data_IF_852279673213
#
_entry.id   IF_852279673213
#
_cell.length_a   1.000
_cell.length_b   1.000
_cell.length_c   1.000
_cell.angle_alpha   90.00
_cell.angle_beta   90.00
_cell.angle_gamma   90.00
#
_symmetry.space_group_name_H-M   'P 1'
#
loop_
_entity.id
_entity.type
_entity.pdbx_description
1 polymer ?
#
# COMPACT_ATOMS: atom_id res chain seq x y z
N UNK A 1 -12.83 18.89 21.36
CA UNK A 1 -12.39 19.40 20.14
C UNK A 1 -13.19 19.89 19.42
N UNK A 2 -12.94 21.54 19.02
CA UNK A 2 -13.60 21.46 17.67
C UNK A 2 -13.21 21.84 16.40
N UNK A 3 -13.17 20.25 15.67
CA UNK A 3 -12.49 20.26 14.36
C UNK A 3 -12.99 21.59 13.84
N UNK A 4 -11.95 21.98 11.96
CA UNK A 4 -12.79 22.69 11.41
C UNK A 4 -13.03 22.17 10.37
N UNK A 5 -13.89 22.04 9.59
CA UNK A 5 -14.36 21.85 8.53
C UNK A 5 -14.69 23.03 7.26
N UNK A 6 -13.85 22.05 6.15
CA UNK A 6 -13.43 23.38 5.15
C UNK A 6 -15.29 23.82 4.73
N UNK A 7 -15.47 24.96 4.31
CA UNK A 7 -16.56 25.24 3.84
C UNK A 7 -16.65 24.26 2.18
N UNK A 8 -15.87 24.39 1.58
CA UNK A 8 -15.85 24.16 0.00
C UNK A 8 -15.80 22.38 0.26
N UNK A 9 -15.36 21.77 1.06
CA UNK A 9 -15.50 20.58 1.30
C UNK A 9 -17.17 20.18 1.61
N UNK A 10 -17.54 20.76 2.59
CA UNK A 10 -18.59 20.38 3.61
C UNK A 10 -19.95 20.86 2.10
N UNK A 11 -19.42 21.43 1.89
CA UNK A 11 -20.47 21.75 0.62
C UNK A 11 -20.57 20.66 -0.39
N UNK A 12 -19.67 20.26 -1.05
CA UNK A 12 -19.70 19.47 -2.02
C UNK A 12 -19.83 18.09 -1.45
N UNK A 13 -19.73 17.39 -0.22
CA UNK A 13 -19.89 15.92 0.27
C UNK A 13 -21.72 16.38 0.54
N UNK A 14 -21.91 17.28 1.40
CA UNK A 14 -23.31 17.37 1.75
C UNK A 14 -24.20 17.76 0.76
N UNK A 15 -24.07 18.81 -0.59
CA UNK A 15 -24.73 18.59 -1.78
C UNK A 15 -24.90 16.92 -2.44
N UNK A 16 -23.89 16.62 -2.20
CA UNK A 16 -23.82 14.97 -3.31
C UNK A 16 -24.82 14.22 -2.41
N UNK A 17 -24.67 14.04 -1.23
CA UNK A 17 -25.40 12.65 -0.69
C UNK A 17 -26.61 13.35 -0.81
N UNK A 18 -26.97 14.70 -0.38
CA UNK A 18 -28.52 15.15 -0.21
C UNK A 18 -28.88 15.23 -1.67
N UNK A 19 -28.59 15.06 -2.65
CA UNK A 19 -29.04 15.04 -4.32
C UNK A 19 -29.49 13.73 -4.35
N UNK A 20 -28.69 12.82 -3.56
CA UNK A 20 -29.00 11.21 -4.26
C UNK A 20 -30.72 11.03 -3.29
N UNK A 21 -30.26 11.40 -2.33
CA UNK A 21 -31.84 11.53 -1.45
C UNK A 21 -33.55 12.08 -2.29
N UNK A 22 -32.80 13.24 -3.07
CA UNK A 22 -33.75 13.89 -3.58
C UNK A 22 -33.80 13.37 -5.05
N UNK A 23 -35.77 13.40 -5.60
CA UNK A 23 -36.09 13.38 -6.96
C UNK A 23 -36.22 14.60 -7.59
N UNK A 24 -34.85 14.87 -8.03
CA UNK A 24 -34.68 16.22 -8.92
C UNK A 24 -35.37 15.97 -10.56
N UNK A 25 -36.12 16.56 -11.03
CA UNK A 25 -36.75 16.36 -12.57
C UNK A 25 -35.75 16.62 -13.73
N UNK A 26 -35.17 15.89 -13.89
CA UNK A 26 -34.76 15.55 -15.46
C UNK A 26 -33.03 16.15 -15.25
N UNK A 27 -32.53 15.81 -13.95
CA UNK A 27 -30.96 15.89 -13.65
C UNK A 27 -31.06 14.41 -13.56
N UNK A 28 -29.80 13.76 -14.20
CA UNK A 28 -29.29 12.96 -14.04
C UNK A 28 -28.28 12.79 -12.67
N UNK A 29 -28.44 12.06 -11.62
CA UNK A 29 -27.50 12.21 -10.34
C UNK A 29 -26.23 11.47 -9.99
N UNK A 30 -25.26 11.80 -10.38
CA UNK A 30 -24.40 10.82 -10.05
C UNK A 30 -24.30 10.05 -8.83
N UNK A 31 -23.93 8.59 -8.68
CA UNK A 31 -24.28 7.81 -7.35
C UNK A 31 -22.89 7.93 -6.88
N UNK A 32 -21.68 8.16 -7.64
CA UNK A 32 -20.38 7.73 -6.75
C UNK A 32 -19.93 9.59 -6.67
N UNK A 33 -18.94 9.63 -5.69
CA UNK A 33 -18.15 11.04 -5.38
C UNK A 33 -17.12 10.58 -5.11
N UNK A 34 -15.91 10.51 -6.13
CA UNK A 34 -14.46 10.43 -5.99
C UNK A 34 -13.77 11.49 -5.79
N UNK A 35 -13.64 11.52 -4.26
CA UNK A 35 -12.51 12.78 -3.30
C UNK A 35 -11.04 12.11 -3.84
N UNK A 36 -9.88 12.72 -4.52
CA UNK A 36 -8.80 12.71 -4.61
C UNK A 36 -8.17 13.81 -4.48
N UNK A 37 -6.86 13.84 -4.29
CA UNK A 37 -5.89 14.40 -3.72
C UNK A 37 -4.69 13.87 -3.27
N UNK A 38 -3.28 14.55 -2.62
CA UNK A 38 -2.26 14.29 -2.16
C UNK A 38 -2.77 13.42 -0.86
N UNK A 39 -1.44 12.56 -0.58
CA UNK A 39 -1.62 11.98 0.80
C UNK A 39 -1.41 12.98 1.97
N UNK A 40 -2.22 12.72 3.39
CA UNK A 40 -1.73 13.08 4.14
C UNK A 40 -2.97 14.53 4.36
N UNK A 41 -3.33 15.22 3.21
CA UNK A 41 -4.61 16.37 2.71
C UNK A 41 -5.90 16.45 3.89
N UNK A 42 -5.81 15.05 4.78
CA UNK A 42 -7.14 15.22 5.51
C UNK A 42 -8.17 14.66 4.59
N UNK A 43 -8.48 14.03 3.48
CA UNK A 43 -9.71 13.85 2.90
C UNK A 43 -10.77 13.11 3.10
N UNK A 44 -9.93 11.79 3.98
CA UNK A 44 -11.11 10.80 4.85
C UNK A 44 -11.59 11.80 6.49
N UNK A 45 -10.78 11.96 6.79
CA UNK A 45 -11.20 12.96 8.21
C UNK A 45 -12.24 14.19 8.05
N UNK A 46 -12.07 15.05 6.42
CA UNK A 46 -13.25 15.80 6.77
C UNK A 46 -14.06 15.25 6.15
N UNK A 47 -14.31 13.71 5.26
CA UNK A 47 -15.57 13.34 5.38
C UNK A 47 -16.43 12.70 6.79
N UNK A 48 -15.40 12.40 7.48
CA UNK A 48 -16.01 11.71 8.79
C UNK A 48 -16.38 13.13 9.61
N UNK A 49 -16.06 13.78 9.53
CA UNK A 49 -16.75 15.35 10.34
C UNK A 49 -17.81 15.87 9.56
N UNK A 50 -17.82 15.75 8.27
CA UNK A 50 -19.26 15.84 7.44
C UNK A 50 -20.36 14.73 7.85
N UNK A 51 -20.10 14.27 7.88
CA UNK A 51 -20.72 12.58 8.58
C UNK A 51 -21.15 13.11 9.92
N UNK A 52 -20.73 13.32 10.65
CA UNK A 52 -20.76 13.62 12.12
C UNK A 52 -21.55 14.77 12.29
N UNK A 53 -21.55 15.73 11.64
CA UNK A 53 -21.94 16.87 11.33
C UNK A 53 -23.46 17.06 11.02
N UNK A 54 -23.96 16.23 9.85
CA UNK A 54 -24.95 15.90 9.32
C UNK A 54 -26.12 14.42 10.33
N UNK A 55 -25.26 14.21 10.94
CA UNK A 55 -26.11 12.86 11.71
C UNK A 55 -26.08 11.69 10.36
N UNK A 56 -25.12 11.40 9.77
CA UNK A 56 -25.19 10.40 8.51
C UNK A 56 -24.46 9.46 9.43
N UNK A 57 -25.25 7.84 9.00
CA UNK A 57 -24.45 6.80 9.41
C UNK A 57 -23.53 6.30 8.28
N UNK A 58 -22.20 5.81 7.92
CA UNK A 58 -21.43 5.58 7.31
C UNK A 58 -21.00 3.73 7.40
N UNK A 59 -21.04 3.03 6.36
CA UNK A 59 -20.52 1.69 6.08
C UNK A 59 -19.52 2.22 5.57
N UNK A 60 -18.50 1.37 6.22
CA UNK A 60 -16.65 1.90 5.67
C UNK A 60 -16.88 0.58 4.81
N UNK A 61 -15.76 0.42 3.85
CA UNK A 61 -15.19 -0.71 3.02
C UNK A 61 -13.55 0.22 3.18
N UNK A 62 -12.66 -1.10 3.19
CA UNK A 62 -11.07 -0.37 3.06
C UNK A 62 -10.83 -0.70 1.82
N UNK A 63 -9.64 -0.37 1.55
CA UNK A 63 -8.88 -0.43 -0.16
C UNK A 63 -8.45 -1.92 0.06
N UNK A 64 -8.07 -2.99 1.05
CA UNK A 64 -7.39 -3.59 1.27
C UNK A 64 -8.16 -4.91 1.57
N UNK A 65 -9.44 -4.42 1.81
CA UNK A 65 -10.32 -5.70 1.94
C UNK A 65 -11.03 -5.68 0.00
N UNK A 66 -10.63 -4.61 -0.66
CA UNK A 66 -11.24 -4.99 -1.81
C UNK A 66 -9.84 -6.09 -2.65
N UNK A 67 -8.68 -6.33 -2.28
CA UNK A 67 -7.96 -7.77 -2.64
C UNK A 67 -8.23 -8.81 -1.81
N UNK A 68 -8.59 -10.00 -2.55
CA UNK A 68 -8.83 -11.27 -2.33
C UNK A 68 -8.16 -12.09 -3.41
N UNK A 69 -7.89 -13.15 -2.83
CA UNK A 69 -7.16 -14.29 -3.71
C UNK A 69 -8.32 -14.75 -4.36
N UNK A 70 -9.39 -14.61 -3.86
CA UNK A 70 -10.40 -15.41 -4.80
C UNK A 70 -11.23 -14.48 -5.76
N UNK A 71 -11.55 -14.63 -7.04
CA UNK A 71 -11.67 -14.02 -7.73
C UNK A 71 -13.48 -13.64 -7.68
N UNK A 72 -13.50 -12.89 -7.19
CA UNK A 72 -15.25 -11.52 -7.54
C UNK A 72 -15.35 -12.00 -6.01
N UNK A 73 -14.65 -12.11 -4.73
CA UNK A 73 -15.13 -11.58 -3.72
C UNK A 73 -15.40 -10.42 -3.18
N UNK A 74 -14.05 -9.10 -4.21
CA UNK A 74 -14.03 -8.47 -3.53
C UNK A 74 -15.30 -7.45 -4.97
N UNK A 75 -16.22 -7.91 -5.20
CA UNK A 75 -17.52 -7.86 -6.45
C UNK A 75 -18.52 -8.50 -4.99
N UNK A 76 -18.74 -9.27 -4.87
CA UNK A 76 -19.51 -9.72 -3.39
C UNK A 76 -19.59 -8.77 -2.58
N UNK A 77 -18.29 -8.40 -1.67
CA UNK A 77 -18.55 -7.74 -0.53
C UNK A 77 -18.90 -5.87 -1.08
N UNK A 78 -18.73 -5.28 -2.12
CA UNK A 78 -19.33 -4.47 -2.57
C UNK A 78 -20.87 -4.15 -2.66
N UNK A 79 -21.44 -5.35 -3.24
CA UNK A 79 -23.13 -5.39 -3.50
C UNK A 79 -23.77 -5.48 -1.79
N UNK A 80 -23.03 -6.56 -1.20
CA UNK A 80 -23.34 -6.71 0.23
C UNK A 80 -23.45 -5.39 0.90
N UNK A 81 -22.59 -4.64 1.11
CA UNK A 81 -22.15 -3.63 2.00
C UNK A 81 -23.03 -2.61 1.93
N UNK A 82 -23.57 -2.51 0.10
CA UNK A 82 -24.19 -1.67 -0.35
C UNK A 82 -25.48 -2.07 -0.17
N UNK A 83 -25.93 -3.27 0.37
CA UNK A 83 -27.80 -3.73 0.32
C UNK A 83 -27.47 -3.39 1.89
N UNK A 84 -26.68 -3.33 3.08
CA UNK A 84 -26.62 -3.44 4.17
C UNK A 84 -26.78 -1.67 4.61
N UNK A 85 -26.31 -0.83 3.75
CA UNK A 85 -26.87 0.49 4.08
C UNK A 85 -28.05 0.55 3.43
N UNK A 86 -28.60 0.38 2.32
CA UNK A 86 -29.77 0.33 2.21
C UNK A 86 -30.46 -0.22 3.31
N UNK A 87 -30.60 -0.92 4.03
CA UNK A 87 -31.68 -1.78 4.43
C UNK A 87 -31.00 -0.52 6.23
N UNK A 88 -30.27 -0.06 6.48
CA UNK A 88 -30.28 0.47 7.69
C UNK A 88 -30.80 2.25 7.12
N UNK A 89 -30.72 2.80 6.21
CA UNK A 89 -31.73 4.02 5.36
C UNK A 89 -33.13 3.39 5.86
N UNK A 90 -34.01 2.13 5.78
CA UNK A 90 -35.19 1.93 5.97
C UNK A 90 -35.43 1.62 7.35
N UNK A 91 -34.51 1.11 7.98
CA UNK A 91 -34.59 0.51 9.26
C UNK A 91 -34.59 2.15 10.37
N UNK A 92 -33.26 2.62 9.97
CA UNK A 92 -33.26 4.08 10.69
C UNK A 92 -33.88 5.11 10.99
N UNK A 93 -34.37 5.11 9.03
CA UNK A 93 -34.92 6.39 8.81
C UNK A 93 -34.19 7.64 8.54
N UNK A 94 -32.90 7.32 8.71
CA UNK A 94 -31.71 8.38 8.85
C UNK A 94 -30.97 8.10 7.51
N UNK A 95 -30.63 9.29 6.49
CA UNK A 95 -29.36 9.09 5.55
C UNK A 95 -28.15 8.45 5.92
N UNK A 96 -27.70 7.67 5.50
CA UNK A 96 -26.43 6.57 5.35
C UNK A 96 -25.76 6.76 4.06
N UNK A 97 -24.67 6.26 4.13
CA UNK A 97 -23.47 6.69 3.34
C UNK A 97 -22.83 5.18 3.07
N UNK A 98 -22.10 4.45 1.78
CA UNK A 98 -21.35 3.58 1.64
C UNK A 98 -19.88 4.68 1.38
N UNK A 99 -18.91 4.12 2.29
CA UNK A 99 -17.61 4.81 2.14
C UNK A 99 -16.81 3.80 1.58
N UNK A 100 -16.01 4.08 0.59
CA UNK A 100 -14.57 3.26 0.02
C UNK A 100 -13.48 3.85 0.32
N UNK A 101 -12.80 3.38 1.10
CA UNK A 101 -11.35 4.62 1.48
C UNK A 101 -10.58 4.25 1.13
N UNK A 102 -9.48 4.69 -0.01
CA UNK A 102 -8.04 4.39 -0.31
C UNK A 102 -8.26 3.57 -1.73
N UNK A 103 -9.45 3.14 -2.86
CA UNK A 103 -9.82 2.49 -3.49
C UNK A 103 -8.25 2.61 -4.57
N UNK A 104 -7.52 3.44 -4.53
CA UNK A 104 -6.47 3.35 -5.10
C UNK A 104 -5.01 2.39 -4.34
N UNK A 105 -5.55 2.06 -3.44
CA UNK A 105 -4.52 0.98 -2.84
C UNK A 105 -5.15 -0.29 -3.44
N UNK A 106 -5.91 -0.61 -3.39
CA UNK A 106 -6.71 -1.81 -3.55
C UNK A 106 -7.06 -2.18 -5.56
N UNK A 107 -6.89 -1.01 -5.98
CA UNK A 107 -7.80 -0.51 -7.48
C UNK A 107 -6.75 -0.04 -8.34
N UNK A 108 -5.86 0.67 -8.24
CA UNK A 108 -4.83 1.24 -9.11
C UNK A 108 -3.96 0.48 -9.48
N UNK A 109 -3.41 1.12 -10.70
CA UNK A 109 -1.83 0.91 -10.90
C UNK A 109 -0.97 1.45 -9.69
N UNK A 110 0.16 0.41 -9.97
CA UNK A 110 1.33 1.16 -8.88
C UNK A 110 2.64 1.33 -10.07
N UNK A 111 2.15 0.90 -10.86
CA UNK A 111 3.72 1.15 -12.36
C UNK A 111 2.82 0.94 -13.67
N UNK A 112 3.86 1.44 -14.67
CA UNK A 112 3.61 1.16 -16.00
C UNK A 112 3.74 -0.46 -16.18
N UNK A 113 4.74 -1.17 -15.37
CA UNK A 113 4.55 -2.94 -15.17
C UNK A 113 3.35 -3.59 -14.95
N UNK A 114 2.58 -2.82 -14.22
CA UNK A 114 1.30 -4.00 -13.19
C UNK A 114 0.19 -3.79 -13.93
N UNK A 115 -0.09 -4.96 -14.70
CA UNK A 115 -1.43 -5.49 -15.21
C UNK A 115 -2.10 -5.45 -14.10
N UNK A 116 -3.37 -4.69 -14.76
CA UNK A 116 -4.61 -4.47 -13.57
C UNK A 116 -4.97 -6.11 -13.07
N UNK A 117 -5.27 -5.84 -12.17
CA UNK A 117 -5.62 -7.41 -11.48
C UNK A 117 -7.29 -7.75 -11.85
N UNK A 118 -7.38 -8.77 -12.11
CA UNK A 118 -8.70 -9.37 -12.32
C UNK A 118 -9.87 -8.76 -11.34
N UNK A 119 -9.50 -8.62 -10.44
CA UNK A 119 -10.13 -7.84 -9.01
C UNK A 119 -10.91 -6.66 -9.43
N UNK A 120 -9.50 -5.76 -9.49
CA UNK A 120 -10.01 -4.19 -9.94
C UNK A 120 -10.59 -4.02 -11.54
N UNK A 121 -10.85 -4.82 -12.32
CA UNK A 121 -11.63 -4.83 -13.18
C UNK A 121 -13.17 -5.60 -12.89
N UNK A 122 -12.98 -6.36 -12.05
CA UNK A 122 -14.33 -6.76 -11.38
C UNK A 122 -15.12 -5.69 -10.52
N UNK A 123 -14.29 -4.94 -9.72
CA UNK A 123 -14.25 -3.91 -8.19
C UNK A 123 -15.58 -3.01 -9.51
N UNK A 124 -14.22 -2.63 -10.93
CA UNK A 124 -15.11 -1.00 -11.12
C UNK A 124 -15.99 -1.76 -12.37
N UNK A 125 -16.21 -2.86 -12.40
CA UNK A 125 -17.52 -2.97 -13.24
C UNK A 125 -18.81 -3.27 -12.30
N UNK A 126 -18.85 -3.76 -11.10
CA UNK A 126 -19.55 -3.58 -10.10
C UNK A 126 -20.16 -2.19 -9.48
N UNK A 127 -19.41 -1.53 -9.70
CA UNK A 127 -20.08 -0.17 -9.11
C UNK A 127 -20.23 0.56 -10.45
N UNK A 128 -19.69 0.23 -11.73
CA UNK A 128 -20.92 0.28 -12.80
C UNK A 128 -22.64 -0.03 -12.96
N UNK A 129 -22.24 -1.54 -12.48
CA UNK A 129 -23.46 -1.68 -12.33
C UNK A 129 -24.23 -1.47 -11.47
N UNK A 130 -24.09 -0.83 -10.31
CA UNK A 130 -24.78 -0.01 -8.98
C UNK A 130 -25.10 1.30 -9.48
N UNK A 131 -24.34 1.73 -10.04
CA UNK A 131 -24.39 2.99 -10.46
C UNK A 131 -25.23 3.44 -11.91
N UNK A 132 -25.71 2.19 -12.10
CA UNK A 132 -26.70 2.12 -13.44
C UNK A 132 -28.09 1.83 -12.63
N UNK A 133 -28.26 1.14 -12.08
CA UNK A 133 -29.70 0.23 -10.97
C UNK A 133 -29.10 0.26 -9.90
N UNK A 134 -29.41 1.52 -9.14
CA UNK A 134 -28.83 1.59 -7.50
C UNK A 134 -29.67 0.95 -6.81
N UNK A 135 -31.09 1.08 -7.28
CA UNK A 135 -32.33 0.17 -6.58
C UNK A 135 -32.62 -0.93 -6.66
N UNK A 136 -31.81 -2.11 -7.52
CA UNK A 136 -31.44 -3.11 -8.18
C UNK A 136 -29.91 -3.95 -8.24
N UNK A 137 -29.64 -3.54 -6.34
CA UNK A 137 -28.41 -4.25 -6.32
C UNK A 137 -28.67 -6.21 -5.77
N UNK A 138 -28.50 -6.80 -6.48
CA UNK A 138 -28.53 -8.31 -6.62
C UNK A 138 -27.36 -9.07 -5.87
N UNK A 139 -27.18 -10.16 -5.20
CA UNK A 139 -26.29 -10.37 -4.75
C UNK A 139 -26.02 -12.44 -5.76
N UNK A 140 -24.63 -12.42 -6.27
CA UNK A 140 -24.80 -13.86 -6.82
C UNK A 140 -25.78 -14.85 -6.38
N UNK A 141 -26.09 -15.41 -6.84
CA UNK A 141 -27.36 -16.48 -6.85
C UNK A 141 -28.72 -16.48 -5.82
N UNK A 142 -28.85 -15.10 -5.60
CA UNK A 142 -29.68 -14.23 -4.47
C UNK A 142 -30.90 -13.76 -5.26
N UNK A 143 -32.00 -13.65 -5.64
CA UNK A 143 -32.50 -12.69 -6.61
C UNK A 143 -34.04 -12.30 -6.00
N UNK A 144 -33.64 -11.09 -5.50
CA UNK A 144 -35.22 -10.49 -4.57
C UNK A 144 -35.49 -9.14 -5.70
N UNK A 145 -37.00 -9.65 -5.96
CA UNK A 145 -37.48 -8.62 -6.62
C UNK A 145 -37.77 -6.86 -5.77
N UNK A 146 -37.92 -6.94 -4.60
CA UNK A 146 -37.78 -5.60 -3.78
C UNK A 146 -37.21 -5.01 -3.98
N UNK A 147 -37.04 -3.71 -4.61
CA UNK A 147 -36.70 -2.26 -4.76
C UNK A 147 -35.73 -2.25 -3.24
N UNK A 148 -34.17 -1.90 -3.72
CA UNK A 148 -33.52 -1.09 -2.53
C UNK A 148 -33.58 0.16 -2.56
N UNK A 149 -33.54 1.24 -1.46
CA UNK A 149 -33.07 2.24 -1.33
C UNK A 149 -32.10 2.31 -1.86
N UNK A 150 -31.92 3.80 -2.83
CA UNK A 150 -30.66 3.92 -3.27
C UNK A 150 -29.84 4.51 -2.21
N UNK A 151 -28.33 4.57 -2.29
CA UNK A 151 -27.28 4.56 -1.49
C UNK A 151 -26.03 5.16 -2.06
N UNK A 152 -26.03 6.25 -1.76
CA UNK A 152 -24.66 7.08 -2.27
C UNK A 152 -23.37 7.16 -1.76
N UNK A 153 -22.71 6.97 -2.76
CA UNK A 153 -21.27 6.13 -3.22
C UNK A 153 -20.11 7.20 -2.44
N UNK A 154 -19.17 7.79 -1.73
CA UNK A 154 -18.39 8.35 -1.29
C UNK A 154 -17.12 7.59 -1.36
N UNK A 155 -16.05 7.79 -2.28
CA UNK A 155 -15.07 6.72 -2.89
C UNK A 155 -13.47 8.08 -2.29
N UNK A 156 -12.69 7.92 -1.63
CA UNK A 156 -11.17 8.17 -1.51
C UNK A 156 -10.10 7.86 -2.43
N UNK A 157 -8.88 8.45 -2.84
CA UNK A 157 -8.02 8.24 -2.75
C UNK A 157 -7.03 8.93 -3.16
N UNK A 158 -5.89 8.74 -4.10
CA UNK A 158 -4.64 9.93 -4.57
C UNK A 158 -4.56 10.20 -5.64
N UNK A 159 -5.08 9.34 -6.38
CA UNK A 159 -4.94 9.55 -8.10
C UNK A 159 -6.23 8.95 -8.69
N UNK A 160 -6.67 8.98 -9.37
CA UNK A 160 -8.14 9.08 -10.29
C UNK A 160 -8.00 8.91 -11.54
N UNK A 161 -6.55 9.79 -11.77
CA UNK A 161 -6.28 9.71 -13.53
C UNK A 161 -5.87 8.48 -14.09
N UNK A 162 -5.88 6.99 -13.28
CA UNK A 162 -5.76 5.64 -13.36
C UNK A 162 -6.83 5.25 -13.50
N UNK A 163 -7.99 5.21 -12.87
CA UNK A 163 -9.23 4.92 -12.82
C UNK A 163 -9.91 4.82 -14.10
N UNK A 164 -10.70 3.44 -14.35
CA UNK A 164 -11.30 3.06 -15.37
C UNK A 164 -11.96 4.07 -15.81
N UNK A 165 -11.93 4.54 -16.82
CA UNK A 165 -12.48 5.66 -17.70
C UNK A 165 -14.08 5.73 -17.69
N UNK A 166 -14.86 4.63 -18.08
CA UNK A 166 -16.19 4.81 -18.10
C UNK A 166 -16.61 4.35 -17.16
N UNK A 167 -16.20 4.65 -16.02
CA UNK A 167 -16.86 5.18 -14.63
C UNK A 167 -17.50 6.84 -14.80
N UNK A 168 -16.29 7.18 -15.29
CA UNK A 168 -16.52 8.87 -15.16
C UNK A 168 -17.34 9.61 -16.08
N UNK A 169 -17.31 8.71 -17.42
CA UNK A 169 -17.90 9.22 -18.68
C UNK A 169 -19.41 9.57 -18.89
N UNK A 170 -19.75 8.42 -18.05
CA UNK A 170 -21.51 8.11 -18.46
C UNK A 170 -22.27 8.98 -17.45
N UNK A 171 -21.99 9.90 -16.26
CA UNK A 171 -22.36 10.57 -15.54
C UNK A 171 -22.83 9.69 -14.24
N UNK A 172 -21.51 8.10 -13.89
CA UNK A 172 -22.18 7.61 -12.86
C UNK A 172 -21.49 8.54 -11.73
N UNK A 173 -20.34 8.85 -11.99
CA UNK A 173 -19.10 9.19 -10.69
C UNK A 173 -19.20 11.04 -11.17
N UNK A 174 -18.73 11.81 -10.20
CA UNK A 174 -18.52 13.00 -9.84
C UNK A 174 -16.83 13.34 -9.60
N UNK A 175 -16.20 13.67 -9.77
CA UNK A 175 -14.72 13.87 -9.56
C UNK A 175 -14.52 14.72 -8.35
N UNK A 176 -14.00 15.03 -7.28
CA UNK A 176 -13.76 16.28 -6.57
C UNK A 176 -12.20 16.55 -5.99
N UNK A 177 -11.58 17.36 -6.93
CA UNK A 177 -9.80 17.22 -6.40
C UNK A 177 -9.85 18.22 -5.05
N UNK A 178 -9.31 17.40 -4.13
CA UNK A 178 -9.48 18.00 -2.82
C UNK A 178 -7.85 18.31 -2.26
N UNK A 179 -7.90 19.53 -2.53
CA UNK A 179 -5.68 20.48 -1.58
C UNK A 179 -6.52 21.26 -1.20
N UNK A 180 -6.24 21.94 -0.06
CA UNK A 180 -6.53 22.66 0.92
C UNK A 180 -5.70 23.95 0.37
N UNK A 181 -6.29 24.80 0.20
CA UNK A 181 -5.36 26.57 0.08
C UNK A 181 -5.02 26.52 1.53
N UNK A 182 -3.90 27.80 1.16
CA UNK A 182 -3.79 28.40 2.78
C UNK A 182 -4.77 28.77 3.64
N UNK A 183 -6.09 29.44 3.90
CA UNK A 183 -7.42 29.41 4.42
C UNK A 183 -7.32 28.23 4.72
N UNK A 184 -8.02 27.22 3.93
CA UNK A 184 -8.19 26.01 4.96
C UNK A 184 -7.00 25.46 6.03
N UNK A 185 -5.84 25.26 5.21
CA UNK A 185 -4.74 25.41 6.14
C UNK A 185 -4.80 25.96 7.25
N UNK A 186 -4.96 27.06 7.31
CA UNK A 186 -5.39 27.95 8.65
C UNK A 186 -6.61 27.38 9.49
N UNK A 187 -7.34 27.06 9.04
CA UNK A 187 -8.72 26.91 9.62
C UNK A 187 -8.36 25.27 10.29
N UNK A 188 -8.06 24.40 9.25
CA UNK A 188 -7.56 22.98 9.84
C UNK A 188 -6.45 23.00 11.16
N UNK A 189 -5.23 23.27 10.73
CA UNK A 189 -4.47 23.50 11.58
C UNK A 189 -4.82 24.25 12.77
N UNK A 190 -5.43 25.15 12.65
CA UNK A 190 -5.98 25.95 13.79
C UNK A 190 -7.29 25.12 14.54
N UNK A 191 -7.59 23.73 14.10
CA UNK A 191 -8.78 22.91 14.78
C UNK A 191 -7.41 22.19 15.58
N UNK A 192 -6.48 21.64 15.10
CA UNK A 192 -6.02 20.49 15.75
C UNK A 192 -5.01 21.57 17.13
N UNK A 193 -4.87 22.45 17.00
CA UNK A 193 -4.55 23.26 18.23
C UNK A 193 -5.23 24.24 19.20
N UNK A 194 -6.82 23.92 18.63
CA UNK A 194 -7.80 24.87 19.50
C UNK A 194 -7.29 24.99 21.11
N UNK A 195 -7.01 23.44 21.47
CA UNK A 195 -6.73 23.30 23.27
C UNK A 195 -5.87 23.89 22.92
N UNK A 196 -4.70 24.09 22.31
CA UNK A 196 -3.40 24.45 22.54
C UNK A 196 -3.05 26.49 22.75
N UNK A 197 -3.91 26.99 22.91
CA UNK A 197 -3.78 28.40 23.28
C UNK A 197 -3.35 29.23 22.20
N UNK A 198 -2.62 28.72 20.80
CA UNK A 198 -2.43 29.76 19.91
C UNK A 198 -3.48 30.73 19.27
N UNK A 199 -2.71 31.53 19.00
CA UNK A 199 -3.39 32.90 18.47
C UNK A 199 -3.64 32.60 16.78
N UNK A 200 -4.95 33.03 16.04
CA UNK A 200 -4.88 32.90 14.79
C UNK A 200 -3.38 33.56 14.04
N UNK A 201 -2.91 34.33 14.66
CA UNK A 201 -1.66 35.00 13.89
C UNK A 201 -0.95 33.40 14.19
N UNK A 202 -0.27 33.40 14.85
CA UNK A 202 0.51 32.28 15.61
C UNK A 202 0.91 31.06 14.53
N UNK A 203 -1.01 30.91 14.48
CA UNK A 203 -1.55 29.12 13.84
C UNK A 203 -1.14 29.83 12.10
N UNK A 204 -1.25 30.87 11.61
CA UNK A 204 -0.87 31.35 10.17
C UNK A 204 0.11 31.67 9.89
N UNK A 205 1.54 31.95 11.09
CA UNK A 205 2.88 31.81 10.96
C UNK A 205 3.53 30.80 10.88
N UNK A 206 2.84 29.93 11.41
CA UNK A 206 3.10 28.26 11.13
C UNK A 206 2.96 27.64 10.49
N UNK A 207 1.85 28.17 9.54
CA UNK A 207 1.37 27.26 8.19
C UNK A 207 2.17 28.26 7.64
N UNK A 208 2.78 29.46 6.83
CA UNK A 208 3.26 29.82 6.50
C UNK A 208 4.73 29.56 6.47
N UNK A 209 5.59 29.34 7.25
CA UNK A 209 6.58 28.56 7.98
C UNK A 209 6.76 27.47 6.66
N UNK A 210 5.75 26.56 7.44
CA UNK A 210 6.03 25.10 6.06
C UNK A 210 5.04 24.75 5.21
N UNK A 211 5.00 25.84 3.97
CA UNK A 211 3.75 26.03 3.25
C UNK A 211 3.87 24.87 2.20
N UNK A 212 4.16 24.00 1.86
CA UNK A 212 4.76 22.80 1.32
C UNK A 212 4.58 21.35 2.28
N UNK A 213 4.02 21.59 3.10
CA UNK A 213 4.10 20.70 4.36
C UNK A 213 2.52 20.45 4.24
N UNK A 214 2.44 18.75 4.22
CA UNK A 214 0.63 18.27 4.39
C UNK A 214 0.08 18.42 5.43
N UNK A 215 -1.27 18.53 5.66
CA UNK A 215 -1.84 18.86 6.69
C UNK A 215 -1.65 17.15 7.86
N UNK A 216 -1.30 15.89 7.54
CA UNK A 216 -0.79 15.64 8.45
C UNK A 216 0.48 15.34 9.41
N UNK A 217 1.55 16.87 8.71
CA UNK A 217 3.00 16.55 9.54
C UNK A 217 2.54 17.93 10.52
N UNK A 218 1.39 18.74 10.81
CA UNK A 218 1.11 19.48 11.82
C UNK A 218 0.46 18.26 13.07
N UNK A 219 -0.26 17.30 12.55
CA UNK A 219 -0.86 16.77 13.30
C UNK A 219 0.54 15.90 14.01
N UNK A 220 1.27 15.36 13.08
CA UNK A 220 2.40 14.67 13.74
C UNK A 220 3.07 15.63 14.86
N UNK A 221 2.84 16.99 14.34
CA UNK A 221 4.37 17.85 14.74
C UNK A 221 3.53 18.57 16.26
N UNK A 222 2.03 18.00 16.40
CA UNK A 222 1.84 18.06 17.38
C UNK A 222 1.66 17.05 18.79
N UNK A 223 1.85 15.74 17.97
CA UNK A 223 2.24 14.40 18.67
C UNK A 223 3.64 14.35 18.96
N UNK A 224 4.37 15.05 18.21
CA UNK A 224 5.92 14.86 18.59
C UNK A 224 6.23 15.55 19.90
N UNK A 225 6.03 16.55 20.14
CA UNK A 225 5.83 17.55 21.59
C UNK A 225 5.45 16.49 22.72
N UNK A 226 4.69 15.59 22.45
CA UNK A 226 4.25 14.84 23.65
C UNK A 226 5.15 14.01 24.13
N UNK A 227 6.62 13.05 22.34
CA UNK A 227 7.08 12.79 23.28
C UNK A 227 8.46 12.48 23.98
N UNK A 228 8.53 14.10 24.17
CA UNK A 228 9.30 14.88 25.52
C UNK A 228 8.89 13.65 26.38
N UNK A 229 8.04 13.95 27.01
CA UNK A 229 7.38 13.92 28.20
C UNK A 229 6.92 11.95 28.28
N UNK A 230 6.96 11.90 27.12
CA UNK A 230 6.51 10.06 27.52
C UNK A 230 7.84 9.35 27.59
N UNK A 231 9.19 10.31 27.05
CA UNK A 231 11.08 9.84 27.01
C UNK A 231 10.71 9.63 28.69
N UNK A 232 10.64 11.00 29.16
CA UNK A 232 11.00 11.44 30.87
C UNK A 232 10.27 10.38 31.64
N UNK A 233 8.50 10.10 30.80
CA UNK A 233 8.04 8.83 31.98
C UNK A 233 8.65 7.41 31.90
N UNK A 234 9.04 7.19 30.43
CA UNK A 234 10.27 5.98 30.35
C UNK A 234 10.93 6.01 31.17
N UNK A 235 12.05 6.99 31.37
CA UNK A 235 13.20 7.25 32.16
C UNK A 235 12.75 6.91 33.53
N UNK A 236 11.88 7.37 33.97
CA UNK A 236 11.72 7.50 35.64
C UNK A 236 11.03 6.75 35.81
N UNK A 237 10.19 5.89 35.01
CA UNK A 237 9.47 4.42 35.62
C UNK A 237 10.75 3.07 35.04
N UNK A 238 11.58 3.66 33.86
CA UNK A 238 12.50 2.37 33.71
C UNK A 238 12.31 1.66 32.50
N UNK A 239 12.63 1.67 31.55
CA UNK A 239 12.57 0.79 30.58
C UNK A 239 12.51 -0.88 31.06
N UNK A 240 12.70 -1.60 31.97
CA UNK A 240 12.49 -2.69 32.57
C UNK A 240 11.09 -2.79 32.85
N UNK A 241 10.52 -2.00 33.47
CA UNK A 241 8.95 -1.99 34.13
C UNK A 241 7.95 -0.98 33.23
N UNK A 242 8.47 0.17 32.12
CA UNK A 242 7.05 0.44 31.74
C UNK A 242 6.10 -0.17 31.05
N UNK A 243 6.53 -1.35 30.30
CA UNK A 243 5.46 -2.15 29.77
C UNK A 243 4.18 -2.68 30.96
N UNK A 244 4.54 -3.32 32.25
CA UNK A 244 3.65 -3.53 32.98
C UNK A 244 2.88 -2.17 33.79
N UNK A 245 3.79 -1.28 33.64
CA UNK A 245 2.85 -0.17 34.22
C UNK A 245 1.98 0.93 33.60
N UNK A 246 2.34 0.40 32.25
CA UNK A 246 1.20 0.93 31.20
C UNK A 246 0.22 0.05 30.65
N UNK A 247 0.67 -1.48 30.33
CA UNK A 247 -0.51 -2.44 30.19
C UNK A 247 -1.29 -3.00 31.35
N UNK A 248 -0.35 -3.50 32.54
CA UNK A 248 -1.19 -4.46 33.27
C UNK A 248 -0.49 -3.51 34.63
N UNK A 249 -1.50 -2.16 35.18
CA UNK A 249 -1.09 -1.77 36.60
C UNK A 249 -2.25 -1.69 37.41
N UNK A 250 -2.81 -1.81 38.70
CA UNK A 250 -3.98 -1.22 39.56
C UNK A 250 -3.69 -0.04 39.73
N UNK A 251 -2.53 0.94 39.50
CA UNK A 251 -2.16 2.09 39.66
C UNK A 251 -3.15 2.65 38.44
N UNK A 252 -3.16 4.31 38.75
CA UNK A 252 -4.10 5.12 38.05
C UNK A 252 -3.18 4.99 36.87
N UNK A 253 -3.68 5.44 35.48
CA UNK A 253 -2.78 5.89 34.72
C UNK A 253 -1.98 7.08 34.26
N UNK A 254 -0.66 7.05 33.97
CA UNK A 254 0.08 8.04 33.97
C UNK A 254 -0.57 9.65 33.54
N UNK A 255 -0.75 10.94 34.30
CA UNK A 255 -1.46 12.06 33.89
C UNK A 255 -0.18 13.28 32.87
N UNK A 256 -0.70 13.32 32.09
CA UNK A 256 0.62 14.17 31.23
C UNK A 256 0.56 15.59 31.43
N UNK A 257 0.98 16.26 31.72
CA UNK A 257 0.48 17.97 31.42
C UNK A 257 0.84 18.38 29.95
N UNK A 258 -0.38 19.06 29.77
CA UNK A 258 -0.48 19.74 28.75
C UNK A 258 1.02 20.31 27.92
N UNK A 259 2.04 20.12 27.41
CA UNK A 259 3.63 20.66 26.72
C UNK A 259 3.14 22.10 26.53
N UNK A 260 4.39 22.56 26.59
CA UNK A 260 4.54 24.08 25.84
C UNK A 260 4.77 24.00 23.92
N UNK A 261 3.07 24.53 24.14
CA UNK A 261 2.66 24.80 22.09
C UNK A 261 3.59 26.03 21.96
N UNK A 262 4.28 26.84 22.10
CA UNK A 262 4.76 27.91 21.85
C UNK A 262 5.09 27.64 20.76
N UNK A 263 4.94 29.00 19.56
CA UNK A 263 4.73 29.00 18.39
C UNK A 263 6.53 29.00 18.06
N UNK A 264 7.81 29.22 18.96
CA UNK A 264 8.74 28.72 18.65
C UNK A 264 9.47 27.39 18.84
N UNK A 265 8.37 26.84 19.44
CA UNK A 265 8.49 25.44 20.56
C UNK A 265 8.35 24.97 18.89
N UNK A 266 6.95 25.28 18.26
CA UNK A 266 6.30 24.50 17.25
C UNK A 266 7.13 24.27 16.28
N UNK A 267 8.11 25.88 15.94
CA UNK A 267 8.88 25.90 14.66
C UNK A 267 10.25 24.82 15.06
N UNK A 268 10.42 25.07 15.75
CA UNK A 268 11.86 24.19 15.85
C UNK A 268 11.62 22.78 15.95
N UNK A 269 10.72 22.17 16.32
CA UNK A 269 10.57 20.64 16.12
C UNK A 269 10.24 20.64 14.70
N UNK A 270 9.24 21.13 13.94
CA UNK A 270 8.65 21.33 12.92
C UNK A 270 9.92 21.17 11.89
N UNK A 271 10.83 22.19 11.91
CA UNK A 271 12.25 22.15 11.21
C UNK A 271 13.19 20.76 11.37
N UNK A 272 12.93 20.00 12.79
CA UNK A 272 14.20 18.85 13.33
C UNK A 272 12.88 17.79 12.49
N UNK A 273 11.71 17.87 12.12
CA UNK A 273 10.85 16.62 11.65
C UNK A 273 11.25 17.22 9.52
N UNK A 274 10.99 18.09 9.27
CA UNK A 274 11.26 18.01 7.75
C UNK A 274 12.89 17.79 7.50
N UNK A 275 13.85 18.13 8.85
CA UNK A 275 15.15 17.35 8.34
C UNK A 275 15.36 16.25 8.38
N UNK A 276 14.34 15.35 9.21
CA UNK A 276 14.56 14.14 8.98
C UNK A 276 13.28 13.40 7.53
N UNK A 277 12.43 14.28 7.06
CA UNK A 277 12.03 13.72 6.09
C UNK A 277 13.02 13.61 4.69
N UNK A 278 13.94 15.26 4.66
CA UNK A 278 14.91 15.23 3.59
C UNK A 278 15.87 14.04 4.17
N UNK A 279 16.18 14.08 5.05
CA UNK A 279 17.29 12.63 5.19
C UNK A 279 16.24 11.38 4.74
N UNK A 280 15.76 11.24 4.85
CA UNK A 280 14.78 9.84 4.34
C UNK A 280 14.85 9.65 2.82
N UNK A 281 14.84 11.18 2.28
CA UNK A 281 14.52 11.18 0.66
C UNK A 281 15.75 11.57 0.13
N UNK A 282 16.78 11.51 0.57
CA UNK A 282 18.69 11.79 0.33
C UNK A 282 18.89 10.39 0.59
N UNK A 283 18.98 9.77 1.69
CA UNK A 283 19.33 8.56 1.48
C UNK A 283 19.30 7.34 0.65
N UNK A 284 17.88 7.67 -0.27
CA UNK A 284 18.10 6.76 -1.65
C UNK A 284 18.22 5.23 -1.29
N UNK A 285 17.85 4.86 -0.10
CA UNK A 285 17.83 3.30 0.15
C UNK A 285 16.73 2.98 -0.73
N UNK A 286 15.46 3.53 -0.80
CA UNK A 286 14.40 2.90 -1.57
C UNK A 286 15.24 2.96 -3.40
N UNK A 287 15.58 4.19 -4.02
CA UNK A 287 15.87 4.70 -5.46
C UNK A 287 17.11 3.77 -5.71
N UNK A 288 17.77 3.16 -5.01
CA UNK A 288 19.02 2.50 -4.98
C UNK A 288 18.15 1.36 -5.33
N UNK A 289 17.54 0.81 -4.75
CA UNK A 289 16.67 -0.46 -4.58
C UNK A 289 15.97 -0.37 -5.82
N UNK A 290 15.14 0.42 -6.11
CA UNK A 290 14.12 0.40 -7.11
C UNK A 290 14.81 0.46 -8.62
N UNK A 291 15.90 1.33 -8.48
CA UNK A 291 17.16 1.71 -9.68
C UNK A 291 18.11 0.05 -10.03
N UNK A 292 18.38 -0.40 -8.53
CA UNK A 292 18.64 -1.94 -9.27
C UNK A 292 17.69 -2.95 -9.72
N UNK A 293 16.86 -2.68 -9.36
CA UNK A 293 15.65 -3.71 -10.12
C UNK A 293 15.10 -2.85 -11.81
N UNK A 294 15.88 -1.49 -12.37
CA UNK A 294 14.84 -1.13 -13.29
C UNK A 294 16.31 -1.13 -14.35
N UNK A 295 17.37 -1.31 -13.78
CA UNK A 295 18.90 -1.15 -14.65
C UNK A 295 18.98 -2.37 -15.56
N UNK A 296 18.32 -3.56 -15.97
CA UNK A 296 18.25 -4.79 -16.64
C UNK A 296 17.85 -4.41 -18.19
N UNK A 297 16.85 -3.04 -18.21
CA UNK A 297 16.56 -2.96 -19.43
C UNK A 297 16.99 -1.59 -20.20
N UNK A 298 18.41 -1.63 -20.68
CA UNK A 298 18.89 -1.10 -22.42
C UNK A 298 20.11 -2.05 -23.27
N UNK A 299 19.60 -3.09 -23.42
CA UNK A 299 20.32 -3.77 -24.71
C UNK A 299 20.02 -2.90 -25.71
N UNK A 300 21.00 -2.08 -26.47
CA UNK A 300 20.42 -1.38 -28.07
C UNK A 300 21.22 -2.75 -28.46
N UNK A 301 20.51 -3.15 -29.60
CA UNK A 301 20.67 -3.81 -30.35
C UNK A 301 21.56 -3.47 -31.35
N UNK A 302 22.89 -4.01 -31.79
CA UNK A 302 24.08 -3.74 -32.72
C UNK A 302 23.72 -5.07 -33.88
N UNK A 303 23.65 -4.37 -35.23
CA UNK A 303 23.17 -4.99 -36.58
C UNK A 303 24.32 -6.33 -36.36
N UNK A 304 23.92 -8.04 -36.48
CA UNK A 304 24.92 -8.58 -36.74
C UNK A 304 26.05 -8.83 -37.82
N UNK A 305 27.24 -8.28 -37.70
CA UNK A 305 28.07 -9.10 -38.82
C UNK A 305 28.72 -10.62 -38.84
N UNK A 306 29.27 -11.20 -39.60
CA UNK A 306 28.98 -12.52 -40.20
C UNK A 306 30.17 -13.08 -39.05
N UNK A 307 29.63 -14.87 -39.48
CA UNK A 307 30.36 -15.65 -38.50
C UNK A 307 31.29 -16.45 -39.08
N UNK A 308 32.62 -17.22 -38.64
CA UNK A 308 33.41 -17.88 -38.85
C UNK A 308 33.98 -18.47 -37.96
N UNK A 309 34.44 -19.72 -38.06
CA UNK A 309 35.17 -20.55 -36.72
C UNK A 309 36.25 -20.68 -36.53
N UNK A 310 36.44 -21.09 -35.14
CA UNK A 310 37.30 -21.78 -34.85
C UNK A 310 39.20 -21.84 -34.94
N UNK A 311 39.81 -21.94 -34.11
CA UNK A 311 40.71 -22.97 -33.27
C UNK A 311 41.97 -22.02 -32.26
N UNK A 312 42.88 -22.29 -31.32
CA UNK A 312 43.72 -22.11 -30.25
C UNK A 312 44.76 -22.41 -30.36
N UNK A 313 45.50 -22.89 -29.19
CA UNK A 313 45.84 -21.53 -28.03
C UNK A 313 47.43 -21.58 -28.33
N UNK A 314 47.68 -20.49 -27.42
CA UNK A 314 49.27 -20.53 -26.78
C UNK A 314 49.60 -19.81 -25.31
N UNK A 315 50.05 -19.95 -24.83
CA UNK A 315 51.11 -19.48 -23.79
C UNK A 315 51.06 -18.14 -23.19
N UNK A 316 50.66 -18.53 -21.80
CA UNK A 316 51.32 -17.95 -20.00
C UNK A 316 51.39 -15.84 -19.65
N UNK A 317 51.27 -15.94 -18.89
CA UNK A 317 51.34 -14.32 -17.92
C UNK A 317 50.58 -14.61 -16.87
N UNK A 318 51.21 -14.97 -15.78
CA UNK A 318 50.59 -14.86 -14.52
C UNK A 318 50.28 -13.16 -13.83
N UNK A 319 48.81 -12.79 -13.37
CA UNK A 319 48.60 -12.31 -12.04
C UNK A 319 47.47 -12.44 -11.56
N UNK A 320 47.10 -12.91 -10.12
CA UNK A 320 46.29 -13.07 -9.58
C UNK A 320 45.62 -11.20 -8.95
N UNK A 321 44.40 -11.15 -8.72
CA UNK A 321 44.05 -10.86 -7.68
C UNK A 321 42.80 -11.99 -7.21
N UNK A 322 42.94 -11.68 -5.56
CA UNK A 322 41.88 -13.63 -5.10
C UNK A 322 40.47 -12.50 -5.40
N UNK A 323 40.13 -12.99 -6.41
CA UNK A 323 38.11 -12.98 -6.84
C UNK A 323 37.95 -14.15 -5.70
N UNK A 324 37.04 -13.66 -4.82
CA UNK A 324 35.97 -14.63 -4.40
C UNK A 324 35.52 -15.69 -5.13
N UNK A 325 35.54 -17.11 -5.29
CA UNK A 325 34.91 -18.28 -5.90
C UNK A 325 34.13 -18.68 -5.37
N UNK A 326 32.68 -18.74 -5.99
CA UNK A 326 31.40 -18.69 -6.00
C UNK A 326 31.39 -19.40 -7.50
N UNK A 327 32.30 -20.72 -7.75
CA UNK A 327 32.50 -21.32 -8.55
C UNK A 327 31.32 -22.66 -8.93
N UNK A 328 30.02 -22.51 -9.00
CA UNK A 328 28.79 -23.44 -9.22
C UNK A 328 30.10 -24.92 -9.83
N UNK A 329 30.01 -25.76 -9.15
CA UNK A 329 30.66 -26.79 -9.81
C UNK A 329 30.03 -27.26 -11.17
N UNK A 330 30.83 -27.90 -11.76
CA UNK A 330 30.46 -27.97 -13.34
C UNK A 330 29.36 -29.29 -13.58
N UNK A 331 29.21 -30.24 -12.58
CA UNK A 331 27.97 -31.21 -11.93
C UNK A 331 27.01 -30.59 -11.92
N UNK A 332 26.96 -29.45 -10.69
CA UNK A 332 25.44 -28.64 -10.90
C UNK A 332 24.91 -27.86 -12.08
N UNK A 333 25.76 -27.71 -12.85
CA UNK A 333 25.14 -26.82 -14.05
C UNK A 333 25.03 -27.63 -14.92
N UNK A 334 25.44 -29.19 -14.91
CA UNK A 334 25.08 -30.09 -16.05
C UNK A 334 23.61 -30.56 -15.28
N UNK A 335 23.46 -30.74 -14.55
CA UNK A 335 22.35 -31.19 -13.91
C UNK A 335 20.85 -30.17 -14.14
N UNK A 336 21.02 -28.91 -14.05
CA UNK A 336 20.43 -27.81 -14.15
C UNK A 336 19.95 -28.00 -15.85
N UNK A 337 21.19 -28.18 -16.77
CA UNK A 337 20.96 -28.05 -18.24
C UNK A 337 19.81 -29.63 -18.24
N UNK A 338 20.17 -30.67 -17.82
CA UNK A 338 19.67 -31.62 -18.22
C UNK A 338 18.28 -31.47 -17.84
N UNK A 339 17.52 -31.04 -16.51
CA UNK A 339 16.25 -30.87 -15.93
C UNK A 339 15.42 -29.71 -16.66
N UNK A 340 16.63 -28.71 -17.39
CA UNK A 340 15.46 -28.01 -18.64
C UNK A 340 15.11 -28.49 -20.11
N UNK A 341 16.51 -29.31 -20.34
CA UNK A 341 16.37 -29.95 -21.59
C UNK A 341 15.41 -30.94 -21.94
N UNK A 342 14.72 -31.75 -20.39
CA UNK A 342 13.64 -32.70 -20.10
C UNK A 342 12.26 -31.53 -20.26
N UNK A 343 12.09 -30.33 -19.82
CA UNK A 343 11.18 -29.63 -20.40
C UNK A 343 10.63 -29.30 -18.71
N UNK A 344 11.41 -29.60 -18.10
CA UNK A 344 11.35 -29.54 -16.38
C UNK A 344 11.40 -28.13 -15.79
N UNK A 345 10.72 -27.70 -14.85
CA UNK A 345 10.56 -25.84 -13.96
C UNK A 345 11.94 -26.52 -12.81
N UNK A 346 12.86 -25.78 -12.85
CA UNK A 346 13.96 -25.58 -11.70
C UNK A 346 13.37 -24.51 -10.55
N UNK A 347 13.37 -25.13 -9.10
CA UNK A 347 13.39 -24.09 -8.06
C UNK A 347 14.98 -24.87 -6.93
N UNK A 348 14.77 -23.58 -6.68
CA UNK A 348 15.68 -23.64 -5.23
C UNK A 348 15.05 -23.28 -4.21
N UNK A 349 15.41 -24.28 -3.08
CA UNK A 349 15.04 -24.10 -1.90
C UNK A 349 16.51 -24.19 -0.58
N UNK A 350 16.44 -23.58 0.38
CA UNK A 350 17.04 -23.47 1.72
C UNK A 350 16.06 -23.39 3.08
N UNK A 351 17.31 -23.85 3.82
CA UNK A 351 16.66 -24.54 5.29
C UNK A 351 17.55 -24.22 6.30
N UNK A 352 17.62 -23.54 7.24
CA UNK A 352 18.55 -23.25 8.60
C UNK A 352 18.88 -24.53 9.85
N UNK A 353 19.99 -25.01 9.84
CA UNK A 353 20.35 -26.64 10.61
C UNK A 353 19.82 -26.94 11.10
N UNK A 354 18.46 -26.13 11.89
CA UNK A 354 17.73 -26.85 12.91
C UNK A 354 16.18 -27.05 12.06
N UNK A 355 15.97 -26.34 11.12
CA UNK A 355 14.27 -26.92 10.88
C UNK A 355 14.96 -27.80 9.34
N UNK A 356 16.44 -28.61 8.89
CA UNK A 356 16.43 -29.26 8.08
C UNK A 356 16.04 -31.54 8.96
N UNK A 357 16.17 -30.70 10.08
CA UNK A 357 15.99 -32.42 10.64
C UNK A 357 14.03 -32.09 10.76
N UNK A 358 13.31 -31.54 10.50
CA UNK A 358 11.89 -31.15 10.56
C UNK A 358 11.24 -31.28 8.92
N UNK A 359 12.33 -31.40 7.75
CA UNK A 359 11.95 -31.44 6.87
C UNK A 359 11.40 -29.98 6.23
N UNK A 360 10.97 -28.89 6.56
CA UNK A 360 10.72 -27.78 6.11
C UNK A 360 11.64 -26.68 5.02
N UNK A 361 11.10 -27.17 4.26
CA UNK A 361 12.39 -26.03 3.54
C UNK A 361 11.57 -24.89 2.83
N UNK A 362 12.36 -23.99 2.48
CA UNK A 362 12.21 -22.03 2.20
C UNK A 362 12.27 -22.08 0.64
N UNK A 363 12.08 -21.77 0.05
CA UNK A 363 11.54 -21.26 -1.69
C UNK A 363 12.95 -20.34 -1.49
N UNK A 364 14.04 -19.86 -2.68
CA UNK A 364 15.14 -18.96 -2.46
C UNK A 364 14.60 -17.85 -3.45
N UNK A 365 13.32 -17.74 -3.12
CA UNK A 365 12.92 -16.51 -3.98
C UNK A 365 11.93 -16.66 -5.45
N UNK A 366 11.16 -16.04 -6.03
CA UNK A 366 9.92 -16.48 -6.62
C UNK A 366 10.37 -16.05 -8.17
N UNK A 367 11.75 -16.37 -8.79
CA UNK A 367 12.54 -16.46 -10.16
C UNK A 367 11.98 -17.19 -11.10
N UNK A 368 11.19 -16.76 -12.37
CA UNK A 368 10.99 -17.88 -13.23
C UNK A 368 12.24 -18.33 -14.10
N UNK A 369 12.68 -19.44 -14.01
CA UNK A 369 13.80 -19.96 -14.27
C UNK A 369 13.36 -20.61 -16.12
N UNK A 370 13.53 -19.45 -16.70
CA UNK A 370 13.29 -20.49 -18.31
C UNK A 370 14.24 -20.74 -18.63
N UNK A 371 15.42 -20.11 -18.55
CA UNK A 371 16.98 -20.57 -19.40
C UNK A 371 17.58 -21.36 -18.18
N UNK A 372 18.69 -21.90 -18.52
CA UNK A 372 19.96 -21.83 -18.20
C UNK A 372 20.70 -20.93 -17.11
N UNK A 373 20.70 -19.66 -17.83
CA UNK A 373 21.76 -18.57 -17.57
C UNK A 373 20.89 -18.52 -16.21
N UNK A 374 19.73 -18.13 -16.07
CA UNK A 374 18.70 -18.01 -15.26
C UNK A 374 18.54 -18.54 -14.04
N UNK A 375 18.80 -19.52 -14.66
CA UNK A 375 18.85 -21.01 -13.37
C UNK A 375 20.84 -20.97 -12.52
N UNK A 376 21.43 -20.44 -12.95
CA UNK A 376 22.98 -20.47 -12.84
C UNK A 376 23.25 -19.02 -12.14
N UNK A 377 22.19 -17.84 -11.94
CA UNK A 377 22.19 -16.53 -11.70
C UNK A 377 21.36 -16.85 -10.31
N UNK A 378 20.06 -17.26 -10.41
CA UNK A 378 19.13 -17.61 -9.36
C UNK A 378 20.03 -18.36 -8.38
N UNK A 379 21.02 -19.33 -8.59
CA UNK A 379 21.40 -19.86 -7.81
C UNK A 379 22.36 -19.51 -6.98
N UNK A 380 23.28 -19.09 -7.77
CA UNK A 380 24.42 -18.10 -7.35
C UNK A 380 24.13 -16.92 -6.39
N UNK A 381 22.55 -16.44 -6.31
CA UNK A 381 22.35 -15.43 -5.44
C UNK A 381 21.90 -16.27 -4.21
N UNK A 382 21.25 -17.30 -4.43
CA UNK A 382 20.73 -18.17 -3.42
C UNK A 382 21.93 -18.62 -2.40
N UNK A 383 23.09 -19.18 -3.03
CA UNK A 383 24.19 -19.34 -2.88
C UNK A 383 24.85 -18.56 -1.56
N UNK A 384 24.95 -16.85 -2.02
CA UNK A 384 25.37 -16.08 -2.00
C UNK A 384 24.40 -15.37 -0.48
N UNK A 385 23.40 -15.35 -0.98
CA UNK A 385 22.06 -14.75 0.71
C UNK A 385 22.33 -15.46 1.86
N UNK A 386 21.93 -17.59 1.42
CA UNK A 386 22.20 -18.52 2.38
C UNK A 386 23.00 -19.56 2.31
N UNK A 387 24.60 -18.59 2.47
CA UNK A 387 25.97 -19.16 2.12
C UNK A 387 25.91 -20.04 3.49
N UNK A 388 25.28 -20.35 5.02
CA UNK A 388 24.78 -20.54 6.39
C UNK A 388 24.16 -21.65 6.49
N UNK A 389 23.85 -22.39 5.33
CA UNK A 389 22.46 -22.72 5.54
C UNK A 389 22.48 -23.76 4.23
N UNK A 390 21.54 -24.70 4.46
CA UNK A 390 21.36 -26.08 3.45
C UNK A 390 20.88 -25.43 1.90
N UNK A 391 21.52 -26.03 1.14
CA UNK A 391 20.49 -25.51 -0.39
C UNK A 391 20.25 -26.39 -1.17
N UNK A 392 19.38 -26.93 -1.85
CA UNK A 392 18.86 -27.80 -3.01
C UNK A 392 18.10 -26.87 -4.15
N UNK A 393 18.36 -27.65 -5.38
CA UNK A 393 17.97 -27.65 -6.29
C UNK A 393 16.43 -28.78 -6.72
N UNK A 394 15.82 -28.22 -6.95
CA UNK A 394 14.41 -29.17 -7.52
C UNK A 394 13.98 -28.80 -8.64
N UNK A 395 13.82 -30.51 -9.03
CA UNK A 395 13.00 -30.15 -10.40
C UNK A 395 11.64 -30.96 -10.07
N UNK A 396 11.12 -29.83 -11.07
CA UNK A 396 9.27 -30.22 -10.82
C UNK A 396 9.05 -29.96 -12.31
N UNK A 397 8.26 -31.50 -12.87
CA UNK A 397 7.59 -31.41 -13.61
C UNK A 397 6.38 -30.43 -14.14
N UNK A 398 5.91 -29.69 -14.81
CA UNK A 398 4.93 -28.90 -14.84
C UNK A 398 3.41 -29.43 -15.14
N UNK A 399 3.70 -30.66 -15.80
CA UNK A 399 2.31 -31.47 -16.43
C UNK A 399 1.77 -32.33 -15.70
N UNK A 400 3.20 -33.46 -14.60
CA UNK A 400 2.36 -34.03 -13.19
C UNK A 400 2.26 -32.98 -11.87
N UNK A 401 2.64 -31.65 -11.98
CA UNK A 401 2.75 -31.69 -10.96
C UNK A 401 3.61 -31.99 -9.82
N UNK A 402 4.52 -32.91 -9.71
CA UNK A 402 5.42 -33.36 -8.71
C UNK A 402 6.90 -32.77 -8.97
N UNK A 403 7.36 -33.18 -8.13
CA UNK A 403 8.94 -33.41 -7.94
C UNK A 403 9.38 -34.50 -8.76
N UNK A 404 10.59 -33.92 -9.31
CA UNK A 404 10.73 -35.22 -10.34
C UNK A 404 12.58 -35.41 -9.63
N UNK A 405 13.46 -34.52 -9.01
CA UNK A 405 14.25 -34.08 -8.56
C UNK A 405 15.01 -33.32 -7.46
N UNK A 406 15.32 -33.90 -6.51
CA UNK A 406 16.22 -33.28 -5.10
C UNK A 406 17.45 -33.24 -4.90
N UNK A 407 18.21 -32.16 -4.73
CA UNK A 407 19.80 -32.33 -4.78
C UNK A 407 20.23 -31.23 -3.57
N UNK A 408 20.61 -31.36 -2.67
CA UNK A 408 21.44 -31.03 -1.85
C UNK A 408 22.77 -30.09 -2.81
N UNK A 409 22.98 -28.84 -2.75
CA UNK A 409 23.82 -28.02 -3.28
C UNK A 409 25.08 -27.48 -2.31
N UNK A 410 24.49 -26.97 -1.22
CA UNK A 410 24.95 -26.51 -0.16
C UNK A 410 24.67 -27.24 1.11
N UNK A 411 25.63 -27.29 2.07
CA UNK A 411 25.90 -27.85 3.28
C UNK A 411 26.21 -27.04 4.12
N UNK A 412 25.65 -26.52 5.60
CA UNK A 412 26.40 -25.66 6.07
C UNK A 412 27.79 -25.59 6.84
N UNK A 413 28.65 -25.08 7.13
CA UNK A 413 30.26 -25.65 7.70
C UNK A 413 30.79 -26.10 6.66
N UNK A 414 30.80 -26.01 5.48
CA UNK A 414 31.59 -26.39 4.26
C UNK A 414 32.16 -27.95 4.29
N UNK A 415 30.99 -28.86 4.68
CA UNK A 415 30.94 -30.31 4.26
C UNK A 415 30.40 -30.66 2.94
N UNK A 416 31.23 -30.54 1.86
CA UNK A 416 30.48 -30.63 0.44
C UNK A 416 30.63 -31.99 0.77
#
# INVERSE_FOLDING_TARGET
MSYYIAPRFLDKLGVHITKNFLNLPGVRVPLILGIHGRKGEGKTFQCQLVFEKMGIEVTNISGGELESPDAGDPARLIRLRYRETAELIKVRGKMCVLMINDLDAGAGRFDEGTQYTVNTQMVNATLMNIADNPTDVQLPGSYDSTPLHRVPIIVTGNDFSTLYAPLIRDGRMEKFYWEPDRDDKVGIVGGIFAEDGLSQREVAQLVDTFPHQSIDFYSALRSRIYDEQVREFIHQVGFERVSLRVVNSAEKPPEFKKPDFSLSNLISAGNFMVGEQQRVETSQLVDEYNRLNRGSKNYQVAPPAPVTPNSPPSGNGFHQPKVSNTHLSLETQEQIRQILAQGHRINFEHVDERRFRTGSWQSCGTTQINAEWDAISALESCLAEYSGEYVRLVGIDPKAKRRVVETIIQRPNGKN
#
